data_IF_926037329302
#
_entry.id   IF_926037329302
#
_cell.length_a   1.000
_cell.length_b   1.000
_cell.length_c   1.000
_cell.angle_alpha   90.00
_cell.angle_beta   90.00
_cell.angle_gamma   90.00
#
_symmetry.space_group_name_H-M   'P 1'
#
loop_
_entity.id
_entity.type
_entity.pdbx_description
1 polymer ?
#
# COMPACT_ATOMS: atom_id res chain seq x y z
N UNK A 1 -55.03 35.94 -19.66
CA UNK A 1 -53.96 35.93 -20.16
C UNK A 1 -52.86 35.21 -18.97
N UNK A 2 -52.95 33.88 -19.24
CA UNK A 2 -51.87 32.88 -18.36
C UNK A 2 -50.30 33.54 -19.07
N UNK A 3 -50.02 33.86 -17.53
CA UNK A 3 -48.37 34.10 -17.66
C UNK A 3 -47.76 32.46 -17.72
N UNK A 4 -47.22 32.10 -19.29
CA UNK A 4 -46.23 31.34 -19.19
C UNK A 4 -44.88 31.68 -18.38
N UNK A 5 -44.80 31.10 -17.40
CA UNK A 5 -43.49 31.22 -16.95
C UNK A 5 -42.46 30.49 -17.80
N UNK A 6 -41.17 31.86 -18.29
CA UNK A 6 -40.43 30.95 -18.93
C UNK A 6 -39.69 29.96 -18.43
N UNK A 7 -39.96 29.26 -19.05
CA UNK A 7 -38.87 27.73 -18.92
C UNK A 7 -37.58 28.20 -19.34
N UNK A 8 -36.36 28.61 -18.36
CA UNK A 8 -34.78 28.34 -18.45
C UNK A 8 -35.02 27.39 -19.60
N UNK A 9 -33.67 27.67 -20.77
CA UNK A 9 -32.72 26.40 -20.89
C UNK A 9 -32.37 25.90 -20.13
N UNK A 10 -32.39 24.29 -20.26
CA UNK A 10 -32.20 23.64 -19.56
C UNK A 10 -30.72 23.57 -19.52
N UNK A 11 -30.17 24.35 -18.06
CA UNK A 11 -28.46 24.40 -17.95
C UNK A 11 -27.52 23.54 -18.53
N UNK A 12 -26.81 23.46 -19.48
CA UNK A 12 -25.83 22.74 -19.94
C UNK A 12 -24.96 22.06 -19.03
N UNK A 13 -24.23 21.46 -19.17
CA UNK A 13 -23.33 20.54 -18.53
C UNK A 13 -22.60 21.43 -17.69
N UNK A 14 -23.23 22.22 -16.54
CA UNK A 14 -22.80 22.91 -15.80
C UNK A 14 -21.23 22.79 -14.86
N UNK A 15 -20.61 21.41 -15.22
CA UNK A 15 -19.32 20.76 -14.53
C UNK A 15 -18.36 21.49 -14.91
N UNK A 16 -17.24 21.75 -13.87
CA UNK A 16 -15.75 22.78 -14.23
C UNK A 16 -14.89 21.26 -14.29
N UNK A 17 -14.42 21.80 -15.68
CA UNK A 17 -13.72 21.14 -16.34
C UNK A 17 -12.09 21.68 -15.73
N UNK A 18 -11.81 20.55 -14.54
CA UNK A 18 -10.25 21.12 -13.91
C UNK A 18 -9.35 20.07 -13.80
N UNK A 19 -7.93 20.26 -13.96
CA UNK A 19 -6.97 18.83 -13.96
C UNK A 19 -6.59 18.80 -12.54
N UNK A 20 -6.12 20.03 -11.78
CA UNK A 20 -5.89 19.89 -10.25
C UNK A 20 -6.93 20.74 -9.74
N UNK A 21 -7.17 19.88 -8.35
CA UNK A 21 -8.22 21.11 -7.44
C UNK A 21 -7.32 21.13 -5.88
N UNK A 22 -7.36 22.04 -5.31
CA UNK A 22 -6.67 22.05 -4.33
C UNK A 22 -7.76 23.03 -3.50
N UNK A 23 -8.12 22.17 -2.34
CA UNK A 23 -9.18 22.87 -1.31
C UNK A 23 -8.18 23.02 0.02
N UNK A 24 -8.23 24.13 0.52
CA UNK A 24 -7.83 24.66 1.98
C UNK A 24 -8.43 25.31 2.83
N UNK A 25 -8.42 23.91 3.62
CA UNK A 25 -9.96 24.25 4.96
C UNK A 25 -9.77 24.87 5.91
N UNK A 26 -9.66 26.30 6.48
CA UNK A 26 -9.43 27.19 7.28
C UNK A 26 -10.32 27.16 8.32
N UNK A 27 -10.71 26.19 9.57
CA UNK A 27 -11.83 26.42 10.41
C UNK A 27 -11.04 26.75 11.34
N UNK A 28 -11.77 27.38 12.52
CA UNK A 28 -11.32 28.50 13.80
C UNK A 28 -10.90 27.34 14.94
N UNK A 29 -11.66 26.17 14.82
CA UNK A 29 -11.78 25.12 15.78
C UNK A 29 -10.51 24.12 15.08
N UNK A 30 -10.15 24.58 13.93
CA UNK A 30 -9.15 23.68 13.28
C UNK A 30 -9.56 21.88 13.14
N UNK A 31 -10.75 21.69 13.54
CA UNK A 31 -11.21 19.97 13.55
C UNK A 31 -11.70 19.86 12.24
N UNK A 32 -11.31 18.71 11.24
CA UNK A 32 -11.44 18.18 10.10
C UNK A 32 -12.33 17.00 10.83
N UNK A 33 -13.49 17.17 10.86
CA UNK A 33 -14.62 15.74 11.11
C UNK A 33 -14.71 15.16 9.76
N UNK A 34 -15.20 13.89 9.59
CA UNK A 34 -14.98 12.65 8.80
C UNK A 34 -15.98 13.10 7.63
N UNK A 35 -17.44 13.82 8.60
CA UNK A 35 -18.47 14.62 7.53
C UNK A 35 -18.21 15.62 6.36
N UNK A 36 -17.19 16.33 6.74
CA UNK A 36 -16.62 17.36 6.18
C UNK A 36 -15.86 16.56 4.52
N UNK A 37 -14.62 15.67 4.95
CA UNK A 37 -14.08 15.47 3.57
C UNK A 37 -15.17 13.96 2.75
N UNK A 38 -16.77 13.73 3.37
CA UNK A 38 -17.48 13.08 2.65
C UNK A 38 -18.25 13.73 1.45
N UNK A 39 -18.46 15.44 2.49
CA UNK A 39 -19.22 16.36 1.98
C UNK A 39 -18.57 17.03 0.60
N UNK A 40 -17.64 17.07 0.75
CA UNK A 40 -16.59 17.25 -0.48
C UNK A 40 -16.33 16.54 -1.46
N UNK A 41 -15.98 15.41 -0.88
CA UNK A 41 -15.66 13.98 -2.57
C UNK A 41 -17.05 14.39 -2.89
N UNK A 42 -18.52 14.19 -2.13
CA UNK A 42 -19.70 14.78 -2.68
C UNK A 42 -19.69 15.91 -3.45
N UNK A 43 -19.91 17.12 -3.30
CA UNK A 43 -19.58 17.93 -4.15
C UNK A 43 -18.31 18.20 -5.34
N UNK A 44 -17.52 17.59 -5.09
CA UNK A 44 -16.42 17.81 -6.37
C UNK A 44 -16.79 16.75 -7.17
N UNK A 45 -17.40 15.07 -7.07
CA UNK A 45 -18.18 14.40 -7.95
C UNK A 45 -18.86 14.90 -8.83
N UNK A 46 -19.89 15.66 -8.18
CA UNK A 46 -21.18 16.44 -8.88
C UNK A 46 -20.84 17.33 -9.69
N UNK A 47 -19.64 18.10 -9.03
CA UNK A 47 -19.64 19.87 -9.87
C UNK A 47 -18.19 19.64 -11.06
N UNK A 48 -17.19 18.70 -10.45
CA UNK A 48 -16.07 18.92 -11.41
C UNK A 48 -15.74 17.51 -12.43
N UNK A 49 -15.29 17.33 -13.47
CA UNK A 49 -14.89 16.56 -14.18
C UNK A 49 -13.29 16.56 -14.59
N UNK A 50 -12.99 15.90 -15.65
CA UNK A 50 -11.51 15.80 -16.07
C UNK A 50 -10.43 15.74 -14.92
N UNK A 51 -10.44 15.57 -13.92
CA UNK A 51 -9.51 15.71 -12.66
C UNK A 51 -8.78 14.84 -12.85
N UNK A 52 -6.87 14.99 -12.39
CA UNK A 52 -6.33 13.77 -12.23
C UNK A 52 -5.05 14.14 -10.52
N UNK A 53 -5.68 15.42 -9.88
CA UNK A 53 -5.21 15.32 -8.76
C UNK A 53 -6.18 16.12 -8.04
N UNK A 54 -6.23 15.37 -6.89
CA UNK A 54 -7.21 16.18 -5.24
C UNK A 54 -6.46 16.54 -4.66
N UNK A 55 -6.27 17.55 -3.79
CA UNK A 55 -5.93 17.80 -2.69
C UNK A 55 -6.84 18.34 -1.93
N UNK A 56 -6.90 18.04 -0.47
CA UNK A 56 -7.77 18.79 0.39
C UNK A 56 -6.84 18.63 2.04
N UNK A 57 -6.69 19.90 1.80
CA UNK A 57 -5.42 20.61 3.12
C UNK A 57 -6.25 20.81 4.19
N UNK A 58 -6.56 20.44 5.45
CA UNK A 58 -6.87 20.95 7.06
C UNK A 58 -5.44 21.48 7.53
N UNK A 59 -5.45 22.41 8.94
CA UNK A 59 -5.16 22.60 9.84
C UNK A 59 -4.37 21.27 10.70
N UNK A 60 -4.03 21.68 11.94
CA UNK A 60 -3.23 20.97 12.64
C UNK A 60 -4.15 19.80 13.23
N UNK A 61 -4.75 19.35 12.73
CA UNK A 61 -5.34 17.89 13.19
C UNK A 61 -5.67 17.04 12.47
N UNK A 62 -4.96 15.85 11.74
CA UNK A 62 -5.84 14.81 10.82
C UNK A 62 -6.20 13.57 11.44
N UNK A 63 -6.00 13.42 12.71
CA UNK A 63 -5.84 12.07 13.37
C UNK A 63 -7.24 11.34 13.10
N UNK A 64 -8.43 12.27 13.22
CA UNK A 64 -9.66 11.89 13.05
C UNK A 64 -10.13 11.13 11.62
N UNK A 65 -9.39 11.55 10.69
CA UNK A 65 -9.39 11.85 9.25
C UNK A 65 -8.34 10.14 8.74
N UNK A 66 -7.20 10.26 9.67
CA UNK A 66 -6.58 9.10 9.58
C UNK A 66 -7.06 7.72 9.31
N UNK A 67 -7.90 7.46 10.82
CA UNK A 67 -8.53 5.94 10.25
C UNK A 67 -9.25 5.97 9.28
N UNK A 68 -10.25 7.04 8.67
CA UNK A 68 -11.50 6.83 7.71
C UNK A 68 -10.65 6.32 6.64
N UNK A 69 -9.18 6.99 6.19
CA UNK A 69 -8.55 7.25 5.23
C UNK A 69 -8.03 5.47 5.15
N UNK A 70 -7.20 5.29 5.91
CA UNK A 70 -6.35 3.85 6.29
C UNK A 70 -7.23 2.97 5.87
N UNK A 71 -8.71 2.92 6.28
CA UNK A 71 -9.93 2.10 6.43
C UNK A 71 -10.80 1.87 4.78
N UNK A 72 -10.93 2.53 4.35
CA UNK A 72 -11.89 2.82 3.11
C UNK A 72 -10.65 3.31 1.94
N UNK A 73 -11.69 2.87 0.71
CA UNK A 73 -10.91 3.53 -0.37
C UNK A 73 -12.16 3.94 -0.68
N UNK A 74 -11.81 5.57 -1.71
CA UNK A 74 -12.70 6.50 -2.26
C UNK A 74 -12.36 6.36 -3.50
N UNK A 75 -13.87 5.79 -4.03
CA UNK A 75 -13.86 6.28 -5.83
C UNK A 75 -14.96 7.63 -6.00
N UNK A 76 -14.31 8.49 -6.98
CA UNK A 76 -14.77 9.56 -7.86
C UNK A 76 -15.73 8.73 -9.19
N UNK A 77 -16.47 7.88 -9.33
CA UNK A 77 -16.79 7.45 -10.71
C UNK A 77 -17.00 8.50 -11.64
N UNK A 78 -17.21 9.57 -11.36
CA UNK A 78 -17.38 10.39 -12.36
C UNK A 78 -16.40 11.55 -12.86
N UNK A 79 -14.97 10.95 -12.52
CA UNK A 79 -13.64 11.52 -12.89
C UNK A 79 -12.85 10.56 -12.95
N UNK A 80 -12.37 9.36 -13.98
CA UNK A 80 -12.26 8.15 -14.16
C UNK A 80 -10.34 8.82 -14.44
N UNK A 81 -10.45 9.80 -14.56
CA UNK A 81 -8.81 9.90 -14.68
C UNK A 81 -8.10 10.52 -13.47
N UNK A 82 -8.43 10.43 -12.46
CA UNK A 82 -8.32 11.02 -10.91
C UNK A 82 -7.10 9.92 -10.66
N UNK A 83 -6.13 10.29 -10.57
CA UNK A 83 -5.06 9.49 -10.11
C UNK A 83 -3.79 9.59 -8.93
N UNK A 84 -4.19 10.95 -8.06
CA UNK A 84 -4.29 11.50 -7.50
C UNK A 84 -5.17 11.81 -6.03
N UNK A 85 -5.12 11.50 -4.97
CA UNK A 85 -6.05 11.70 -3.69
C UNK A 85 -5.43 12.28 -2.64
N UNK A 86 -5.05 13.37 -2.37
CA UNK A 86 -3.99 13.80 -0.93
C UNK A 86 -5.66 14.53 -0.25
N UNK A 87 -5.05 14.06 1.38
CA UNK A 87 -5.90 14.28 2.42
C UNK A 87 -4.88 14.79 3.48
N UNK A 88 -4.37 16.30 3.60
CA UNK A 88 -3.32 17.01 4.38
C UNK A 88 -2.12 16.15 3.66
N UNK A 89 -1.19 15.91 4.31
CA UNK A 89 0.14 15.15 4.08
C UNK A 89 -0.38 13.53 3.17
N UNK A 90 -1.46 13.15 3.55
CA UNK A 90 -1.95 11.49 3.44
C UNK A 90 -2.55 11.20 1.99
N UNK A 91 -1.78 10.70 1.15
CA UNK A 91 -2.14 9.79 -0.15
C UNK A 91 -3.43 9.00 0.32
N UNK A 92 -4.64 9.00 -0.34
CA UNK A 92 -5.74 8.44 0.17
C UNK A 92 -5.88 7.26 -1.30
N UNK A 93 -5.33 7.48 -2.68
CA UNK A 93 -5.41 6.58 -3.27
C UNK A 93 -4.57 5.20 -3.52
N UNK A 94 -4.84 4.10 -3.41
CA UNK A 94 -3.24 3.46 -3.26
C UNK A 94 -2.26 3.72 -4.14
N UNK A 95 -1.09 3.36 -3.82
CA UNK A 95 0.02 3.79 -4.96
C UNK A 95 -0.35 3.00 -6.40
N UNK A 96 0.23 3.67 -7.29
CA UNK A 96 0.61 3.01 -8.73
C UNK A 96 1.47 2.25 -9.18
N UNK A 97 1.02 0.86 -8.58
CA UNK A 97 2.29 -0.33 -8.80
C UNK A 97 3.12 -0.24 -7.94
N UNK A 98 3.14 -0.32 -6.48
CA UNK A 98 3.73 -0.62 -5.58
C UNK A 98 4.10 -2.31 -5.25
N UNK A 99 5.10 -2.58 -4.80
CA UNK A 99 4.93 -3.89 -5.12
C UNK A 99 4.41 -4.24 -4.01
N UNK A 100 3.55 -5.25 -4.10
CA UNK A 100 2.67 -5.61 -3.11
C UNK A 100 3.06 -6.70 -2.07
N UNK A 101 3.75 -7.40 -2.57
CA UNK A 101 4.72 -9.13 -2.08
C UNK A 101 6.38 -8.71 -1.84
N UNK A 102 6.95 -9.40 -0.57
CA UNK A 102 8.19 -9.50 -0.59
C UNK A 102 8.47 -10.68 -0.52
N UNK A 103 9.34 -11.23 -0.77
CA UNK A 103 10.02 -12.51 -0.61
C UNK A 103 10.77 -12.69 0.38
N UNK A 104 10.72 -13.80 1.45
CA UNK A 104 11.20 -14.03 2.47
C UNK A 104 11.64 -15.24 2.76
N UNK A 105 12.64 -15.27 3.48
CA UNK A 105 13.39 -16.12 3.76
C UNK A 105 13.66 -16.46 5.32
N UNK A 106 12.99 -18.16 6.17
CA UNK A 106 13.66 -17.99 7.08
C UNK A 106 15.63 -17.86 7.00
N UNK A 107 16.16 -18.49 8.01
CA UNK A 107 17.66 -18.64 8.41
C UNK A 107 18.18 -19.24 7.50
N UNK A 108 17.82 -20.56 7.38
CA UNK A 108 17.99 -21.89 6.90
C UNK A 108 17.77 -22.15 5.07
N UNK A 109 16.79 -21.17 4.88
CA UNK A 109 16.15 -21.09 3.46
C UNK A 109 17.27 -19.86 2.77
N UNK A 110 17.60 -18.65 3.49
CA UNK A 110 18.72 -18.18 3.31
C UNK A 110 20.20 -18.34 2.70
N UNK A 111 20.48 -19.23 3.64
CA UNK A 111 21.73 -20.51 3.93
C UNK A 111 21.48 -21.17 2.59
N UNK A 112 20.39 -22.08 2.27
CA UNK A 112 20.21 -23.04 0.85
C UNK A 112 20.34 -21.95 -0.32
N UNK A 113 19.92 -20.47 0.00
CA UNK A 113 19.83 -19.79 -1.20
C UNK A 113 20.97 -19.39 -1.59
N UNK A 114 21.92 -18.63 -0.50
CA UNK A 114 23.09 -18.31 -1.06
C UNK A 114 24.60 -19.61 -1.79
N UNK A 115 23.82 -20.57 -1.08
CA UNK A 115 25.00 -22.09 -1.09
C UNK A 115 24.38 -22.43 -2.70
N UNK A 116 23.59 -21.92 -3.58
CA UNK A 116 23.18 -22.93 -4.64
C UNK A 116 21.92 -24.08 -4.85
N UNK A 117 21.75 -24.41 -3.29
CA UNK A 117 21.01 -25.41 -3.11
C UNK A 117 19.11 -25.40 -3.42
N UNK A 118 19.02 -23.65 -2.59
CA UNK A 118 17.17 -24.36 -2.42
C UNK A 118 16.22 -24.56 -3.43
N UNK A 119 16.42 -24.15 -4.71
CA UNK A 119 15.77 -24.25 -6.01
C UNK A 119 16.01 -25.98 -5.55
N UNK A 120 16.69 -26.69 -5.45
CA UNK A 120 16.86 -28.36 -5.85
C UNK A 120 15.84 -28.58 -4.51
N UNK A 121 15.82 -28.25 -3.64
CA UNK A 121 15.09 -28.29 -2.31
C UNK A 121 13.94 -28.11 -2.45
N UNK A 122 13.54 -26.95 -2.71
CA UNK A 122 11.95 -26.60 -3.30
C UNK A 122 11.21 -27.57 -4.54
N UNK A 123 12.37 -28.26 -5.41
CA UNK A 123 11.84 -29.17 -6.08
C UNK A 123 11.62 -30.46 -5.75
N UNK A 124 12.39 -30.94 -4.44
CA UNK A 124 11.83 -31.98 -4.09
C UNK A 124 10.81 -32.31 -3.08
N UNK A 125 10.31 -31.02 -3.06
CA UNK A 125 8.46 -30.88 -2.30
C UNK A 125 7.62 -30.64 -3.47
N UNK A 126 7.51 -30.45 -4.41
CA UNK A 126 6.62 -29.77 -5.67
C UNK A 126 6.05 -29.18 -5.52
N UNK A 127 7.06 -27.82 -4.76
CA UNK A 127 6.93 -26.52 -4.21
C UNK A 127 6.07 -25.55 -5.58
N UNK A 128 4.86 -25.45 -5.92
CA UNK A 128 5.01 -24.53 -7.20
C UNK A 128 5.78 -22.78 -7.42
N UNK A 129 6.73 -22.46 -7.67
CA UNK A 129 7.45 -21.04 -7.67
C UNK A 129 6.54 -20.42 -8.84
N UNK A 130 5.87 -20.94 -9.85
CA UNK A 130 5.17 -20.22 -10.86
C UNK A 130 4.56 -19.18 -9.95
N UNK A 131 3.73 -19.16 -8.58
CA UNK A 131 3.04 -18.31 -8.01
C UNK A 131 3.93 -17.43 -7.60
N UNK A 132 5.06 -17.54 -7.82
CA UNK A 132 5.76 -16.27 -7.51
C UNK A 132 6.18 -15.34 -8.55
N UNK A 133 6.22 -14.13 -8.66
CA UNK A 133 6.77 -12.71 -9.37
C UNK A 133 8.29 -13.69 -10.29
N UNK A 134 8.39 -12.82 -11.27
CA UNK A 134 9.26 -13.24 -12.04
C UNK A 134 10.63 -12.52 -11.67
N UNK A 135 10.99 -11.62 -11.22
CA UNK A 135 11.91 -10.94 -10.25
C UNK A 135 12.22 -11.94 -8.94
N UNK A 136 11.04 -12.75 -8.38
CA UNK A 136 10.98 -13.18 -7.38
C UNK A 136 11.67 -14.80 -7.55
N UNK A 137 11.26 -15.36 -8.31
CA UNK A 137 11.71 -17.06 -8.95
C UNK A 137 12.90 -16.07 -9.29
N UNK A 138 13.89 -15.22 -9.86
CA UNK A 138 15.23 -14.95 -10.02
C UNK A 138 16.10 -14.92 -9.35
N UNK A 139 15.73 -14.75 -8.05
CA UNK A 139 16.40 -14.93 -6.96
C UNK A 139 16.42 -16.16 -6.31
N UNK A 140 15.64 -17.01 -6.72
CA UNK A 140 15.50 -18.38 -6.53
C UNK A 140 16.83 -19.15 -7.00
N UNK A 141 16.47 -18.68 -8.29
CA UNK A 141 16.87 -19.62 -9.66
C UNK A 141 18.41 -19.22 -10.18
N UNK A 142 18.09 -18.29 -10.29
CA UNK A 142 19.56 -17.77 -10.96
C UNK A 142 21.25 -16.91 -9.98
N UNK A 143 20.20 -16.70 -8.47
CA UNK A 143 21.12 -16.64 -7.52
C UNK A 143 22.19 -15.17 -8.21
N UNK A 144 21.72 -14.55 -9.46
CA UNK A 144 22.79 -13.57 -9.87
C UNK A 144 22.91 -12.49 -8.84
N UNK A 145 22.73 -12.09 -8.01
CA UNK A 145 22.56 -10.74 -7.17
C UNK A 145 22.66 -11.39 -5.49
N UNK A 146 23.09 -12.74 -5.32
CA UNK A 146 23.42 -13.40 -4.39
C UNK A 146 24.64 -13.52 -3.83
N UNK A 147 25.26 -11.63 -3.47
CA UNK A 147 26.41 -12.08 -2.95
C UNK A 147 26.76 -13.11 -1.55
N UNK A 148 28.08 -13.87 -1.06
CA UNK A 148 28.33 -14.43 -0.68
C UNK A 148 27.61 -14.46 0.99
N UNK A 149 27.48 -15.34 1.80
CA UNK A 149 26.40 -15.61 3.26
C UNK A 149 27.14 -14.57 4.19
N UNK A 150 28.38 -14.29 4.04
CA UNK A 150 29.17 -13.43 4.91
C UNK A 150 28.52 -11.99 4.80
N UNK A 151 28.24 -11.68 3.56
CA UNK A 151 28.05 -10.23 3.19
C UNK A 151 26.68 -9.64 3.29
N UNK A 152 25.81 -10.94 3.76
CA UNK A 152 24.65 -10.45 4.43
C UNK A 152 24.67 -9.36 5.70
N UNK A 153 23.68 -8.10 5.56
CA UNK A 153 23.77 -7.25 6.63
C UNK A 153 22.54 -6.84 6.40
N UNK A 154 21.72 -7.12 7.57
CA UNK A 154 20.46 -5.81 8.18
C UNK A 154 20.72 -4.41 7.43
N UNK A 155 19.41 -4.01 6.27
CA UNK A 155 20.34 -2.64 6.40
C UNK A 155 19.64 -1.35 7.02
N UNK A 156 19.06 -1.82 8.40
CA UNK A 156 18.39 -1.43 9.52
C UNK A 156 19.38 -1.31 10.69
N UNK A 157 19.34 -2.31 11.37
CA UNK A 157 19.80 -2.90 12.79
C UNK A 157 21.56 -3.26 12.58
N UNK A 158 21.98 -3.37 10.74
CA UNK A 158 23.68 -3.75 10.39
C UNK A 158 23.68 -5.39 11.24
N UNK A 159 22.92 -5.54 11.72
CA UNK A 159 23.49 -7.20 12.35
C UNK A 159 23.32 -8.43 10.77
N UNK A 160 24.43 -9.13 10.77
CA UNK A 160 24.94 -9.94 9.92
C UNK A 160 23.96 -11.19 10.33
N UNK A 161 24.19 -12.05 9.16
CA UNK A 161 23.96 -13.33 9.96
C UNK A 161 24.19 -14.57 10.82
N UNK A 162 24.91 -14.26 11.51
CA UNK A 162 25.67 -14.99 12.27
C UNK A 162 24.85 -14.43 13.71
N UNK A 163 25.14 -13.10 14.02
CA UNK A 163 24.35 -12.43 14.79
C UNK A 163 23.00 -12.69 14.98
N UNK A 164 22.04 -12.45 13.68
CA UNK A 164 20.58 -12.57 13.49
C UNK A 164 20.40 -14.52 14.20
N UNK A 165 20.97 -15.03 14.28
CA UNK A 165 20.92 -16.50 14.43
C UNK A 165 20.79 -16.20 15.69
N UNK A 166 21.96 -15.94 16.50
CA UNK A 166 21.99 -16.16 17.74
C UNK A 166 21.00 -14.98 18.74
N UNK A 167 20.67 -13.71 18.40
CA UNK A 167 19.87 -13.38 18.84
C UNK A 167 18.16 -12.98 18.94
N UNK A 168 18.09 -13.01 17.60
CA UNK A 168 16.76 -13.62 16.67
C UNK A 168 16.50 -14.65 15.74
N UNK A 169 17.02 -16.09 16.24
CA UNK A 169 16.83 -17.16 15.46
C UNK A 169 15.37 -17.37 14.71
N UNK A 170 14.16 -16.75 15.06
CA UNK A 170 12.74 -17.22 14.06
C UNK A 170 12.74 -16.36 13.47
N UNK A 171 13.89 -15.25 12.70
CA UNK A 171 13.59 -13.95 12.53
C UNK A 171 14.00 -14.28 10.55
N UNK A 172 12.89 -13.72 9.82
CA UNK A 172 13.39 -13.78 8.18
C UNK A 172 14.43 -12.60 8.03
N UNK A 173 14.91 -13.30 6.20
CA UNK A 173 15.28 -12.36 5.68
C UNK A 173 14.64 -11.75 4.51
N UNK A 174 14.35 -10.85 4.22
CA UNK A 174 13.40 -9.84 3.26
C UNK A 174 13.56 -9.44 2.38
N UNK A 175 13.34 -9.21 1.07
CA UNK A 175 13.85 -8.88 0.19
C UNK A 175 12.80 -7.85 -0.02
N UNK A 176 13.32 -6.71 -0.48
CA UNK A 176 12.56 -4.99 -0.21
C UNK A 176 12.25 -5.09 -2.01
N UNK A 177 12.77 -4.50 -3.17
CA UNK A 177 12.54 -4.41 -4.26
C UNK A 177 13.46 -4.67 -5.17
N UNK A 178 14.93 -4.58 -4.84
CA UNK A 178 15.77 -5.51 -5.69
C UNK A 178 16.72 -6.38 -4.24
N UNK A 179 16.99 -7.52 -4.59
CA UNK A 179 17.96 -8.38 -3.95
C UNK A 179 19.16 -8.43 -2.98
N UNK A 180 19.36 -7.18 -3.66
CA UNK A 180 20.90 -6.46 -2.63
C UNK A 180 20.03 -5.30 -1.55
N UNK A 181 18.90 -5.24 -1.38
CA UNK A 181 17.84 -4.40 -0.56
C UNK A 181 17.53 -5.39 0.40
N UNK A 182 18.33 -5.74 1.49
CA UNK A 182 17.90 -7.01 2.14
C UNK A 182 17.56 -6.34 3.54
N UNK A 183 16.27 -6.75 4.58
CA UNK A 183 16.04 -6.44 6.09
C UNK A 183 15.99 -7.65 6.65
N UNK A 184 16.42 -7.39 8.28
CA UNK A 184 15.89 -8.87 8.66
C UNK A 184 14.19 -8.38 9.10
N UNK A 185 13.20 -9.47 9.11
CA UNK A 185 11.91 -9.49 9.35
C UNK A 185 11.39 -8.76 10.66
N UNK A 186 12.21 -8.91 11.40
CA UNK A 186 12.41 -8.02 12.64
C UNK A 186 11.71 -6.33 12.35
N UNK A 187 12.80 -6.00 11.16
CA UNK A 187 13.02 -4.52 10.73
C UNK A 187 11.90 -4.43 10.23
N UNK A 188 11.44 -5.16 9.41
CA UNK A 188 10.84 -5.10 8.26
C UNK A 188 8.91 -4.45 9.10
N UNK A 189 8.73 -5.59 10.04
CA UNK A 189 7.86 -5.22 10.79
C UNK A 189 7.86 -4.04 11.48
N UNK A 190 9.13 -3.54 12.19
CA UNK A 190 9.17 -2.57 12.77
C UNK A 190 8.92 -0.93 11.86
N UNK A 191 9.39 -1.17 10.60
CA UNK A 191 8.80 -0.27 9.41
C UNK A 191 7.52 -0.31 8.91
N UNK A 192 6.72 -1.25 8.95
CA UNK A 192 5.45 -1.60 8.62
C UNK A 192 4.64 -1.24 9.77
N UNK A 193 5.08 -1.47 10.91
CA UNK A 193 4.16 -1.07 12.36
C UNK A 193 4.24 0.06 12.80
N UNK A 194 5.07 1.06 12.27
CA UNK A 194 5.23 2.37 12.11
C UNK A 194 3.94 3.16 11.42
N UNK A 195 3.22 2.36 10.73
CA UNK A 195 2.00 3.04 10.12
C UNK A 195 1.41 2.18 8.73
N UNK A 196 0.04 2.00 8.44
CA UNK A 196 -0.46 1.68 7.32
C UNK A 196 -0.38 1.69 5.88
N UNK A 197 0.84 2.98 6.23
CA UNK A 197 1.40 3.59 4.45
C UNK A 197 2.35 3.07 4.09
N UNK A 198 2.66 3.26 2.51
CA UNK A 198 3.95 2.99 2.16
C UNK A 198 5.06 3.76 2.81
N UNK A 199 6.26 2.85 2.55
CA UNK A 199 7.69 3.51 3.58
C UNK A 199 8.56 3.41 2.04
N UNK A 200 9.52 4.12 1.87
CA UNK A 200 10.91 3.84 1.32
C UNK A 200 11.59 2.76 1.64
N UNK A 201 12.58 2.29 0.96
CA UNK A 201 13.12 1.10 0.91
C UNK A 201 14.50 1.98 1.65
N UNK A 202 14.73 1.57 2.82
CA UNK A 202 16.04 1.91 3.71
C UNK A 202 17.36 2.57 2.61
N UNK A 203 17.56 1.43 1.47
CA UNK A 203 18.82 1.30 0.68
C UNK A 203 18.70 2.04 -1.22
N UNK A 204 17.07 2.15 -1.36
CA UNK A 204 17.44 3.21 -2.88
C UNK A 204 15.72 3.77 -2.88
N UNK A 205 15.30 3.67 -1.62
CA UNK A 205 14.02 5.14 -1.70
C UNK A 205 12.69 4.79 -2.25
N UNK A 206 13.08 3.61 -2.77
CA UNK A 206 12.02 2.97 -3.61
C UNK A 206 10.53 2.90 -2.96
N UNK A 207 9.66 2.90 -3.17
CA UNK A 207 7.70 3.08 -2.69
C UNK A 207 7.83 1.45 -2.20
N UNK A 208 7.72 1.03 -1.40
CA UNK A 208 7.25 -0.61 -0.59
C UNK A 208 5.76 -0.52 -0.15
N UNK A 209 5.17 -1.16 -0.44
CA UNK A 209 3.43 -0.74 -0.37
C UNK A 209 3.38 -1.45 1.36
N UNK A 210 2.25 -0.89 1.45
CA UNK A 210 1.61 -1.35 2.78
C UNK A 210 0.48 -1.66 2.76
N UNK A 211 -0.28 -2.68 3.70
CA UNK A 211 0.55 -3.84 4.63
C UNK A 211 1.56 -4.57 4.02
N UNK A 212 2.66 -4.75 4.44
CA UNK A 212 3.89 -5.57 3.45
C UNK A 212 2.99 -7.01 3.45
N UNK A 213 2.88 -7.80 2.37
CA UNK A 213 2.53 -9.07 2.03
C UNK A 213 3.93 -9.32 2.38
N UNK A 214 3.83 -10.80 3.15
CA UNK A 214 5.10 -11.52 2.51
C UNK A 214 5.16 -12.90 2.74
N UNK A 215 5.38 -13.22 1.19
CA UNK A 215 6.17 -14.51 0.68
C UNK A 215 7.16 -15.25 0.83
N UNK A 216 7.10 -16.48 1.85
CA UNK A 216 7.77 -16.73 3.07
C UNK A 216 8.18 -18.30 2.60
N UNK A 217 9.78 -18.31 2.52
CA UNK A 217 9.83 -19.93 2.23
C UNK A 217 10.57 -20.38 3.90
N UNK A 218 10.52 -21.24 3.87
CA UNK A 218 10.81 -21.70 5.36
C UNK A 218 10.68 -23.51 5.18
N UNK A 219 11.37 -24.10 6.20
CA UNK A 219 11.77 -25.19 6.55
C UNK A 219 10.39 -25.55 7.32
N UNK A 220 9.56 -26.22 7.18
CA UNK A 220 8.29 -27.23 7.44
C UNK A 220 8.69 -28.19 8.78
N UNK A 221 7.48 -28.24 9.62
CA UNK A 221 7.79 -29.59 10.20
C UNK A 221 8.19 -30.95 10.31
N UNK A 222 8.08 -31.11 8.70
CA UNK A 222 8.74 -32.37 8.52
C UNK A 222 10.12 -32.34 7.86
N UNK A 223 10.85 -31.04 8.23
CA UNK A 223 12.51 -30.94 7.42
C UNK A 223 12.20 -30.50 6.02
N UNK A 224 11.30 -30.29 5.47
CA UNK A 224 10.96 -29.62 3.93
C UNK A 224 10.90 -28.57 3.77
N UNK A 225 11.28 -27.86 2.68
CA UNK A 225 11.48 -26.74 2.61
C UNK A 225 10.51 -26.11 1.76
N UNK A 226 9.44 -25.17 1.81
CA UNK A 226 7.96 -25.02 1.32
C UNK A 226 7.88 -23.77 0.87
N UNK A 227 7.13 -23.03 0.02
CA UNK A 227 7.16 -21.36 -0.26
C UNK A 227 5.17 -21.47 0.25
N UNK A 228 5.35 -20.29 1.29
CA UNK A 228 4.23 -20.19 1.97
C UNK A 228 3.19 -18.91 1.43
N UNK A 229 2.30 -18.80 0.96
CA UNK A 229 1.99 -17.53 -0.18
C UNK A 229 1.36 -16.39 0.85
N UNK A 230 1.30 -15.35 0.66
CA UNK A 230 0.61 -14.15 1.50
C UNK A 230 -1.00 -14.06 1.63
N UNK A 231 -1.39 -14.39 2.99
CA UNK A 231 -3.08 -14.10 2.47
C UNK A 231 -3.45 -12.53 2.44
N UNK A 232 -3.79 -12.00 0.89
CA UNK A 232 -4.27 -10.74 0.84
C UNK A 232 -5.21 -10.68 1.76
N UNK A 233 -5.30 -9.36 2.32
CA UNK A 233 -6.61 -8.44 3.30
C UNK A 233 -7.28 -8.19 2.41
N UNK A 234 -8.69 -8.71 3.16
CA UNK A 234 -9.90 -8.00 2.30
C UNK A 234 -9.55 -7.01 1.92
N UNK A 235 -10.07 -6.57 0.53
CA UNK A 235 -10.05 -5.13 0.54
C UNK A 235 -11.12 -4.20 1.26
N UNK A 236 -10.34 -3.39 1.90
CA UNK A 236 -11.07 -2.20 2.38
C UNK A 236 -12.32 -1.85 1.90
N UNK A 237 -13.42 -1.27 2.54
CA UNK A 237 -14.84 -0.89 1.90
C UNK A 237 -14.43 0.11 1.06
N UNK A 238 -15.69 0.10 -0.22
CA UNK A 238 -15.15 1.47 -1.13
C UNK A 238 -16.39 2.62 -0.92
N UNK A 239 -15.90 3.36 -0.84
CA UNK A 239 -17.03 4.98 -0.53
C UNK A 239 -17.06 5.35 -1.90
N UNK A 240 -18.22 5.34 -2.89
CA UNK A 240 -18.41 5.56 -4.04
C UNK A 240 -19.30 7.03 -4.24
N UNK A 241 -18.32 7.84 -4.95
CA UNK A 241 -19.09 9.62 -5.18
C UNK A 241 -19.65 9.38 -6.77
N UNK A 242 -20.40 10.45 -6.89
CA UNK A 242 -21.22 10.59 -6.10
C UNK A 242 -21.77 9.65 -5.64
N UNK A 243 -22.87 9.54 -4.19
CA UNK A 243 -23.16 8.82 -3.06
C UNK A 243 -24.59 9.12 -3.62
N UNK A 244 -25.41 8.14 -3.64
CA UNK A 244 -26.74 7.82 -3.67
C UNK A 244 -27.55 8.20 -2.18
N UNK A 245 -26.49 8.03 -1.47
CA UNK A 245 -27.54 7.72 0.08
C UNK A 245 -26.18 8.42 0.97
N UNK A 246 -26.21 10.21 0.90
CA UNK A 246 -24.94 10.68 1.23
C UNK A 246 -25.51 11.06 2.74
N UNK A 247 -26.64 10.80 3.03
CA UNK A 247 -27.31 11.27 4.41
C UNK A 247 -26.81 9.90 5.19
N UNK A 248 -26.69 8.36 4.81
CA UNK A 248 -26.67 7.58 5.68
C UNK A 248 -25.41 7.34 5.84
N UNK A 249 -24.36 7.57 4.57
CA UNK A 249 -22.95 7.32 5.13
C UNK A 249 -22.75 8.83 5.97
N UNK A 250 -23.15 9.89 6.30
CA UNK A 250 -22.87 11.44 7.30
C UNK A 250 -22.85 10.53 8.82
N UNK A 251 -24.27 9.85 8.51
CA UNK A 251 -24.71 8.94 10.25
C UNK A 251 -23.78 7.63 10.65
N UNK A 252 -23.58 7.03 9.21
CA UNK A 252 -22.39 6.06 9.97
C UNK A 252 -20.75 6.68 10.13
N UNK A 253 -20.40 7.90 9.86
CA UNK A 253 -19.36 8.36 9.72
C UNK A 253 -18.98 9.82 10.99
N UNK A 254 -20.26 9.49 11.43
CA UNK A 254 -20.55 11.10 12.34
C UNK A 254 -19.25 10.51 14.29
#
# INVERSE_FOLDING_TARGET
VELQSPTFPPMGNNRATTKYFMLTISNVDHLAVRANVLLIFEWISRHFRGMKGLSIGFGFNIRALTQLIDTHRFVMTTNPTLTEISIGAVNCLPPINPKETVLSFSLDAWELCTKGALSAKLAETDTDLAQLSAGEQEVIVFQRWIEEESEFSCSICCCTLAELRETKPNTDICILDHPGHRVCGSCLNSLAGAGQRPFGCPTCRGLIAAPVLKNRIYQNSQGSFVLEMAARPAQPPIISFPSPNIEELLVQYQ
#
